data_IF_840998989196
#
_entry.id   IF_840998989196
#
_cell.length_a   1.000
_cell.length_b   1.000
_cell.length_c   1.000
_cell.angle_alpha   90.00
_cell.angle_beta   90.00
_cell.angle_gamma   90.00
#
_symmetry.space_group_name_H-M   'P 1'
#
loop_
_entity.id
_entity.type
_entity.pdbx_description
1 polymer ?
#
# COMPACT_ATOMS: atom_id res chain seq x y z
N UNK A 1 21.32 0.68 -7.22
CA UNK A 1 20.28 0.71 -8.18
C UNK A 1 19.19 -0.28 -8.43
N UNK A 2 19.87 -1.92 -8.15
CA UNK A 2 18.90 -3.10 -8.13
C UNK A 2 17.82 -3.05 -6.59
N UNK A 3 18.88 -2.79 -5.53
CA UNK A 3 18.37 -2.65 -4.44
C UNK A 3 16.94 -1.58 -3.93
N UNK A 4 17.04 -0.58 -4.75
CA UNK A 4 16.16 0.35 -4.58
C UNK A 4 14.68 -0.58 -5.43
N UNK A 5 15.14 -0.97 -6.63
CA UNK A 5 13.80 -1.46 -7.67
C UNK A 5 13.09 -2.44 -6.59
N UNK A 6 14.01 -3.35 -5.50
CA UNK A 6 13.38 -4.84 -5.11
C UNK A 6 12.44 -3.68 -4.00
N UNK A 7 13.40 -2.86 -3.23
CA UNK A 7 12.51 -1.96 -2.33
C UNK A 7 11.33 -1.64 -2.85
N UNK A 8 11.32 -0.90 -3.67
CA UNK A 8 10.19 -0.26 -4.19
C UNK A 8 8.48 -1.62 -4.86
N UNK A 9 9.49 -2.68 -5.26
CA UNK A 9 8.48 -4.10 -5.17
C UNK A 9 7.42 -4.25 -3.73
N UNK A 10 8.60 -4.76 -2.26
CA UNK A 10 8.61 -4.70 -1.42
C UNK A 10 7.37 -3.93 -0.58
N UNK A 11 7.97 -2.72 -0.96
CA UNK A 11 7.13 -1.53 -0.40
C UNK A 11 5.49 -1.73 -1.05
N UNK A 12 5.60 -2.21 -2.34
CA UNK A 12 4.14 -2.32 -2.84
C UNK A 12 3.74 -3.59 -2.47
N UNK A 13 3.89 -4.27 -2.16
CA UNK A 13 3.48 -5.52 -1.90
C UNK A 13 2.90 -5.71 -0.51
N UNK A 14 3.72 -4.36 0.30
CA UNK A 14 3.53 -4.58 1.65
C UNK A 14 2.22 -3.83 1.92
N UNK A 15 1.90 -2.86 1.08
CA UNK A 15 0.99 -1.38 0.51
C UNK A 15 -0.48 -2.14 0.16
N UNK A 16 0.26 -2.77 -0.76
CA UNK A 16 -1.39 -3.39 -1.07
C UNK A 16 -2.12 -4.61 0.05
N UNK A 17 -1.24 -5.48 0.63
CA UNK A 17 -1.35 -6.27 2.04
C UNK A 17 -2.15 -5.34 2.98
N UNK A 18 -1.31 -4.17 3.31
CA UNK A 18 -2.09 -3.12 3.78
C UNK A 18 -3.54 -2.53 3.38
N UNK A 19 -4.09 -2.53 1.85
CA UNK A 19 -5.52 -1.74 1.37
C UNK A 19 -6.47 -3.09 1.63
N UNK A 20 -5.53 -4.20 1.16
CA UNK A 20 -6.78 -5.93 1.07
C UNK A 20 -7.02 -5.72 2.77
N UNK A 21 -6.59 -5.45 3.67
CA UNK A 21 -6.95 -5.78 5.30
C UNK A 21 -7.54 -4.80 5.59
N UNK A 22 -7.22 -3.63 5.22
CA UNK A 22 -7.77 -2.62 5.65
C UNK A 22 -9.71 -2.47 5.09
N UNK A 23 -9.23 -2.20 3.63
CA UNK A 23 -10.68 -2.06 2.95
C UNK A 23 -11.63 -3.23 2.85
N UNK A 24 -10.83 -4.01 2.39
CA UNK A 24 -11.55 -5.49 2.37
C UNK A 24 -12.21 -6.46 3.40
N UNK A 25 -10.66 -6.15 4.10
CA UNK A 25 -10.92 -6.80 5.88
C UNK A 25 -11.62 -6.12 6.82
N UNK A 26 -11.79 -4.59 6.86
CA UNK A 26 -12.19 -3.68 7.66
C UNK A 26 -11.16 -4.03 8.88
N UNK A 27 -10.28 -3.88 9.16
CA UNK A 27 -9.21 -3.93 9.87
C UNK A 27 -9.30 -2.70 10.61
N UNK A 28 -8.88 -2.25 12.09
CA UNK A 28 -8.57 -1.40 12.44
C UNK A 28 -6.97 -1.16 12.46
N UNK A 29 -6.38 0.62 12.25
CA UNK A 29 -5.14 0.81 12.47
C UNK A 29 -4.27 -0.03 13.40
N UNK A 30 -4.76 -0.22 14.82
CA UNK A 30 -4.28 -1.49 15.87
C UNK A 30 -4.17 -3.05 15.33
N UNK A 31 -5.59 -3.18 14.96
CA UNK A 31 -5.48 -5.15 14.34
C UNK A 31 -4.49 -5.03 13.32
N UNK A 32 -4.35 -3.97 12.32
CA UNK A 32 -2.66 -4.09 11.21
C UNK A 32 -1.83 -3.51 12.02
N UNK A 33 -1.21 -3.29 13.06
CA UNK A 33 -0.04 -3.03 13.85
C UNK A 33 0.02 -4.46 14.80
N UNK A 34 -0.72 -5.12 15.06
CA UNK A 34 -0.50 -6.24 15.70
C UNK A 34 -0.29 -7.59 14.59
N UNK A 35 -1.42 -7.71 13.78
CA UNK A 35 -1.24 -8.62 12.55
C UNK A 35 1.03 -8.69 11.48
N UNK A 36 0.69 -7.56 11.49
CA UNK A 36 2.74 -6.69 11.28
C UNK A 36 3.80 -6.98 12.05
N UNK A 37 3.06 -6.76 13.22
CA UNK A 37 4.07 -7.35 14.31
C UNK A 37 4.43 -8.97 14.37
N UNK A 38 3.23 -9.39 14.68
CA UNK A 38 3.39 -10.87 14.31
C UNK A 38 3.87 -11.26 12.92
N UNK A 39 3.58 -10.89 11.63
CA UNK A 39 4.65 -11.32 10.77
C UNK A 39 6.07 -10.98 10.66
N UNK A 40 6.73 -9.83 11.51
CA UNK A 40 7.72 -9.71 12.24
C UNK A 40 8.33 -10.83 12.52
N UNK A 41 7.73 -11.96 13.18
CA UNK A 41 8.78 -12.80 14.10
C UNK A 41 8.64 -13.91 13.34
N UNK A 42 7.81 -14.26 12.34
CA UNK A 42 7.80 -15.41 11.46
C UNK A 42 8.89 -14.96 10.19
N UNK A 43 8.99 -16.03 9.30
CA UNK A 43 9.00 -15.43 7.77
C UNK A 43 9.72 -14.65 7.17
N UNK A 44 8.14 -13.63 7.20
CA UNK A 44 8.55 -12.22 6.87
C UNK A 44 9.02 -10.74 7.91
N UNK A 45 10.18 -11.48 8.96
CA UNK A 45 11.10 -10.65 9.74
C UNK A 45 11.75 -10.12 8.51
N UNK A 46 11.72 -8.74 8.65
CA UNK A 46 12.33 -7.61 7.66
C UNK A 46 12.06 -6.32 8.38
N UNK A 47 13.13 -5.31 8.19
CA UNK A 47 13.22 -3.81 8.37
C UNK A 47 12.02 -3.16 8.09
N UNK A 48 11.44 -3.34 6.54
CA UNK A 48 10.40 -2.65 6.11
C UNK A 48 9.31 -3.37 7.12
N UNK A 49 8.45 -4.87 7.44
CA UNK A 49 7.61 -4.97 8.34
C UNK A 49 7.46 -4.57 8.97
N UNK A 50 8.49 -4.42 9.96
CA UNK A 50 9.11 -4.06 11.52
C UNK A 50 8.33 -2.14 11.24
N UNK A 51 8.78 -1.56 10.72
CA UNK A 51 8.72 -0.29 10.48
C UNK A 51 6.72 0.02 10.08
N UNK A 52 6.36 -0.67 9.00
CA UNK A 52 5.13 -0.77 8.94
C UNK A 52 3.77 -0.99 9.94
N UNK A 53 4.52 -2.49 10.94
CA UNK A 53 4.02 -2.20 11.98
C UNK A 53 3.94 -0.81 13.17
N UNK A 54 4.83 -0.25 13.37
CA UNK A 54 5.51 1.01 13.89
C UNK A 54 4.30 2.42 13.58
N UNK A 55 4.70 2.46 12.35
CA UNK A 55 3.31 3.21 11.29
C UNK A 55 2.05 2.94 11.74
N UNK A 56 1.38 2.20 11.47
CA UNK A 56 -0.11 2.07 11.57
C UNK A 56 0.06 2.69 13.43
N UNK A 57 0.39 2.43 14.28
CA UNK A 57 0.72 3.51 16.01
C UNK A 57 0.61 4.38 16.26
N UNK A 58 1.50 4.93 15.13
CA UNK A 58 1.80 6.68 14.92
C UNK A 58 -0.14 7.69 14.89
N UNK A 59 0.23 8.50 16.12
CA UNK A 59 -1.26 9.62 16.22
C UNK A 59 -0.94 10.90 15.25
N UNK A 60 -2.02 10.73 15.19
CA UNK A 60 -1.85 12.20 14.51
C UNK A 60 -1.72 13.23 15.61
N UNK A 61 -0.84 14.81 15.63
CA UNK A 61 -0.84 15.47 16.53
C UNK A 61 -1.37 16.46 16.30
N UNK A 62 -2.21 16.65 15.32
CA UNK A 62 -3.21 17.78 14.97
C UNK A 62 -4.62 17.36 14.94
N UNK A 63 -5.31 16.12 15.07
CA UNK A 63 -6.08 15.57 15.21
C UNK A 63 -6.97 14.07 15.69
N UNK A 64 -7.69 13.62 15.78
CA UNK A 64 -8.13 12.46 16.29
C UNK A 64 -7.63 11.38 15.03
N UNK A 65 -7.26 9.92 15.55
CA UNK A 65 -6.42 8.85 14.56
C UNK A 65 -5.17 8.93 14.43
N UNK A 66 -5.29 7.95 13.83
CA UNK A 66 -3.69 7.87 13.20
C UNK A 66 -3.30 8.32 12.19
N UNK A 67 -1.82 8.43 12.25
CA UNK A 67 -1.25 9.72 11.08
C UNK A 67 -1.49 9.26 9.80
N UNK A 68 -1.31 7.61 9.48
CA UNK A 68 -1.16 6.78 8.30
C UNK A 68 -2.47 7.43 7.60
N UNK A 69 -3.79 7.55 7.96
CA UNK A 69 -5.06 8.19 7.38
C UNK A 69 -4.96 9.21 6.94
N UNK A 70 -4.09 9.82 7.62
CA UNK A 70 -4.25 11.60 6.94
C UNK A 70 -3.07 11.76 6.41
N UNK A 71 -1.90 10.82 6.11
CA UNK A 71 -1.31 11.63 4.95
C UNK A 71 -1.57 11.43 3.24
N UNK A 72 -1.60 12.36 2.64
CA UNK A 72 -1.80 12.64 1.81
C UNK A 72 -1.20 11.22 0.80
N UNK A 73 -2.01 10.31 0.08
CA UNK A 73 -2.11 9.27 -0.95
C UNK A 73 -0.95 9.59 -2.12
N UNK A 74 -0.26 10.49 -2.42
CA UNK A 74 0.80 11.04 -3.25
C UNK A 74 2.14 10.32 -3.00
N UNK A 75 2.74 9.37 -3.43
CA UNK A 75 4.33 9.35 -3.43
C UNK A 75 5.32 9.99 -4.31
N UNK A 76 6.53 10.06 -3.47
CA UNK A 76 7.54 10.80 -4.44
C UNK A 76 8.25 9.68 -4.56
N UNK A 77 8.69 9.85 -5.94
CA UNK A 77 10.13 9.36 -6.61
C UNK A 77 11.02 9.91 -6.74
N UNK A 78 12.53 9.56 -6.33
CA UNK A 78 13.64 10.15 -6.88
C UNK A 78 14.24 9.69 -8.10
N UNK A 79 13.87 8.94 -8.40
CA UNK A 79 14.05 7.96 -9.91
C UNK A 79 14.61 6.83 -9.98
N UNK A 80 15.25 6.40 -8.60
CA UNK A 80 16.36 5.09 -8.83
C UNK A 80 15.75 3.83 -9.14
N UNK A 81 14.68 3.74 -8.76
CA UNK A 81 13.73 2.67 -9.09
C UNK A 81 13.22 2.47 -10.73
N UNK A 82 13.43 3.41 -11.29
CA UNK A 82 12.61 3.76 -12.76
C UNK A 82 14.29 3.23 -13.34
N UNK A 83 15.10 3.37 -12.93
CA UNK A 83 16.57 3.10 -14.04
C UNK A 83 16.61 1.36 -13.53
N UNK A 84 16.10 1.11 -12.38
CA UNK A 84 16.35 -0.78 -12.56
C UNK A 84 15.35 -1.54 -13.93
N UNK A 85 13.95 -0.76 -13.74
CA UNK A 85 13.21 -0.80 -14.89
C UNK A 85 13.63 -1.08 -16.36
N UNK A 86 14.34 0.42 -16.73
CA UNK A 86 15.04 0.34 -17.91
C UNK A 86 16.06 -0.76 -18.03
N UNK A 87 17.00 -0.62 -17.00
CA UNK A 87 17.88 -1.71 -17.47
C UNK A 87 17.34 -3.02 -17.55
N UNK A 88 16.60 -3.77 -17.09
CA UNK A 88 15.74 -4.77 -17.47
C UNK A 88 15.21 -5.01 -18.38
N UNK A 89 14.86 -3.79 -19.20
CA UNK A 89 14.37 -3.72 -20.35
C UNK A 89 15.57 -4.03 -21.26
N UNK A 90 16.37 -3.18 -21.37
CA UNK A 90 17.72 -3.51 -22.26
C UNK A 90 17.88 -4.53 -22.14
N UNK A 91 18.39 -5.92 -21.44
CA UNK A 91 18.47 -6.84 -20.79
C UNK A 91 18.01 -7.78 -21.53
N UNK A 92 16.60 -7.43 -22.14
CA UNK A 92 15.43 -8.32 -21.64
C UNK A 92 15.19 -9.37 -21.02
N UNK A 93 15.45 -8.90 -19.24
CA UNK A 93 15.01 -9.59 -18.62
C UNK A 93 13.49 -9.24 -17.66
N UNK A 94 12.62 -10.03 -17.40
CA UNK A 94 11.33 -9.63 -17.39
C UNK A 94 12.01 -9.58 -15.56
N UNK A 95 11.23 -7.85 -15.27
CA UNK A 95 11.12 -7.70 -14.08
C UNK A 95 9.72 -7.15 -13.34
N UNK A 96 8.60 -7.34 -13.77
CA UNK A 96 6.93 -7.17 -13.79
C UNK A 96 6.82 -6.56 -12.46
N UNK A 97 7.15 -6.88 -11.20
CA UNK A 97 6.99 -6.69 -9.69
C UNK A 97 7.53 -5.35 -9.76
N UNK A 98 8.70 -5.15 -9.90
CA UNK A 98 9.54 -3.61 -9.74
C UNK A 98 8.64 -2.62 -10.65
N UNK A 99 7.93 -2.96 -12.35
CA UNK A 99 7.35 -1.83 -12.76
C UNK A 99 6.02 -1.60 -12.46
N UNK A 100 5.56 -2.86 -11.79
CA UNK A 100 3.99 -2.43 -11.09
C UNK A 100 4.20 -1.62 -9.98
N UNK A 101 5.35 -1.57 -9.31
CA UNK A 101 5.20 -1.09 -8.02
C UNK A 101 5.96 0.26 -8.45
N UNK A 102 6.61 1.32 -9.92
CA UNK A 102 6.43 2.18 -10.10
C UNK A 102 5.05 2.74 -11.04
N UNK A 103 4.51 1.60 -11.58
CA UNK A 103 2.92 1.74 -12.12
C UNK A 103 2.17 2.59 -10.84
N UNK A 104 2.09 1.78 -9.96
CA UNK A 104 1.52 2.65 -9.00
C UNK A 104 1.69 3.70 -8.01
N UNK A 105 2.91 4.20 -7.94
CA UNK A 105 3.72 5.44 -7.78
C UNK A 105 3.23 6.29 -8.69
N UNK A 106 3.41 6.01 -9.63
CA UNK A 106 3.07 7.30 -10.99
C UNK A 106 1.25 7.27 -10.55
N UNK A 107 0.57 6.22 -10.99
CA UNK A 107 -1.01 6.79 -10.55
C UNK A 107 -0.92 7.09 -9.40
N UNK A 108 -0.57 6.90 -8.46
CA UNK A 108 -1.02 7.84 -7.02
C UNK A 108 -0.57 9.25 -7.21
N UNK A 109 0.55 9.59 -8.33
CA UNK A 109 0.87 11.11 -8.63
C UNK A 109 0.06 11.75 -9.04
N UNK A 110 -1.06 11.06 -9.81
CA UNK A 110 -2.68 11.74 -10.43
C UNK A 110 -3.58 11.76 -9.98
N UNK A 111 -3.17 12.62 -8.33
CA UNK A 111 -4.53 12.24 -7.21
C UNK A 111 -5.59 12.87 -8.22
N UNK A 112 -5.93 14.73 -8.66
CA UNK A 112 -6.50 14.89 -9.18
C UNK A 112 -7.45 14.62 -10.32
N UNK A 113 -6.81 13.88 -10.78
CA UNK A 113 -7.25 13.26 -12.35
C UNK A 113 -7.80 11.52 -12.06
N UNK A 114 -7.64 10.90 -10.40
CA UNK A 114 -8.26 9.92 -9.63
C UNK A 114 -9.41 10.54 -8.95
N UNK A 115 -9.47 11.39 -8.59
CA UNK A 115 -10.46 11.72 -8.00
C UNK A 115 -11.83 12.09 -8.57
N UNK A 116 -11.39 12.97 -9.97
CA UNK A 116 -12.48 13.01 -11.25
C UNK A 116 -12.86 11.96 -11.88
N UNK A 117 -11.91 10.81 -12.32
CA UNK A 117 -12.45 9.61 -12.35
C UNK A 117 -13.12 9.19 -11.79
N UNK A 118 -12.92 8.86 -10.52
CA UNK A 118 -14.07 8.36 -8.80
C UNK A 118 -14.95 9.43 -9.20
N UNK A 119 -15.54 10.25 -9.25
CA UNK A 119 -17.21 10.78 -9.57
C UNK A 119 -17.37 10.69 -10.91
N UNK A 120 -16.64 10.59 -12.06
CA UNK A 120 -17.19 9.95 -13.20
C UNK A 120 -17.69 8.42 -13.55
N UNK A 121 -17.40 7.62 -12.71
CA UNK A 121 -17.05 5.87 -12.70
C UNK A 121 -18.29 6.05 -11.87
N UNK A 122 -18.40 6.79 -10.72
CA UNK A 122 -19.55 6.33 -9.61
C UNK A 122 -20.86 6.87 -10.22
N UNK A 123 -20.87 7.98 -11.34
CA UNK A 123 -22.23 8.40 -12.11
C UNK A 123 -22.37 7.39 -13.36
N UNK A 124 -21.58 6.84 -13.71
CA UNK A 124 -21.31 5.25 -14.55
C UNK A 124 -22.24 4.44 -13.99
N UNK A 125 -22.54 4.34 -12.94
CA UNK A 125 -23.21 3.10 -12.22
C UNK A 125 -22.31 2.02 -11.63
N UNK A 126 -20.67 2.79 -11.40
CA UNK A 126 -19.72 1.63 -10.74
C UNK A 126 -20.03 2.15 -9.25
N UNK A 127 -20.51 0.86 -8.40
CA UNK A 127 -20.99 0.96 -7.18
C UNK A 127 -19.33 0.90 -6.27
N UNK A 128 -19.44 1.68 -5.44
CA UNK A 128 -18.50 1.46 -4.16
C UNK A 128 -18.91 0.51 -3.29
N UNK A 129 -18.39 -0.84 -4.21
CA UNK A 129 -18.79 -2.54 -3.55
C UNK A 129 -18.03 -2.79 -2.59
N UNK A 130 -17.07 -1.98 -2.06
CA UNK A 130 -15.85 -2.33 -1.00
C UNK A 130 -16.73 -2.00 -0.17
N UNK A 131 -17.70 -2.13 0.28
CA UNK A 131 -18.61 -2.06 1.77
C UNK A 131 -17.87 -2.12 2.85
N UNK A 132 -17.15 -1.67 3.49
CA UNK A 132 -16.55 -2.03 4.91
C UNK A 132 -16.94 -3.15 5.36
N UNK A 133 -16.34 -4.69 5.61
CA UNK A 133 -16.67 -6.05 5.64
C UNK A 133 -18.12 -5.97 6.70
N UNK A 134 -18.69 -6.15 6.22
CA UNK A 134 -20.33 -6.10 7.20
C UNK A 134 -20.33 -7.30 7.84
N UNK A 135 -19.87 -7.35 9.25
CA UNK A 135 -20.15 -8.05 10.24
C UNK A 135 -19.82 -9.97 10.24
N UNK A 136 -19.14 -9.86 9.11
CA UNK A 136 -19.02 -11.38 8.45
C UNK A 136 -17.25 -12.14 8.52
N UNK A 137 -16.90 -11.14 8.68
CA UNK A 137 -14.98 -12.04 8.94
C UNK A 137 -15.00 -11.91 10.31
N UNK A 138 -14.95 -12.97 10.85
CA UNK A 138 -15.22 -13.90 12.11
C UNK A 138 -13.22 -13.05 12.80
N UNK A 139 -13.28 -12.09 13.71
CA UNK A 139 -12.27 -11.39 14.02
C UNK A 139 -11.66 -12.59 15.42
N UNK A 140 -12.66 -13.96 15.13
CA UNK A 140 -11.68 -14.58 16.29
C UNK A 140 -11.65 -15.97 15.79
N UNK A 141 -10.48 -15.98 14.62
CA UNK A 141 -10.36 -17.41 14.41
C UNK A 141 -8.54 -17.21 14.27
N UNK A 142 -7.84 -17.85 15.85
CA UNK A 142 -6.95 -18.26 16.34
C UNK A 142 -6.16 -17.18 16.65
#
# INVERSE_FOLDING_TARGET
MVHNGIEYGDMQLISEAYDVLKNVGGLSNEELAEIFTEWNRGELESFLVEITSDIFRVKDEFGDGELVDKILDKTGMKGTGKWTVQQAAELSVAAPTIAASLDCRYLSGLKDERENAAKVLREAGLKEEIGSASSGIDKKSN
#
